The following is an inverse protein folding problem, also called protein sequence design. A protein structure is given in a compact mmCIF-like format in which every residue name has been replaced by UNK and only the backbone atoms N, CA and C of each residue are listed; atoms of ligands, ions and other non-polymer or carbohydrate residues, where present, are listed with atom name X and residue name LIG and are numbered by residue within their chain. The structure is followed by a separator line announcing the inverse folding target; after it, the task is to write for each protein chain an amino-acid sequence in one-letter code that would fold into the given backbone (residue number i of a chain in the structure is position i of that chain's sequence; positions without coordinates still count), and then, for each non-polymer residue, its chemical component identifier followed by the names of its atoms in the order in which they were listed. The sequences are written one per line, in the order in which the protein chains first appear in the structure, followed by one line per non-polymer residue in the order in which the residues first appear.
data_IF_514179599294
#
_entry.id   IF_514179599294
#
_cell.length_a   1.000
_cell.length_b   1.000
_cell.length_c   1.000
_cell.angle_alpha   90.00
_cell.angle_beta   90.00
_cell.angle_gamma   90.00
#
_symmetry.space_group_name_H-M   'P 1'
#
loop_
_entity.id
_entity.type
_entity.pdbx_description
1 polymer ?
#
# COMPACT_ATOMS: atom_id res chain seq x y z
N UNK A 1 12.36 -4.71 -10.06
CA UNK A 1 10.65 -3.57 -10.30
C UNK A 1 11.17 -2.31 -10.73
N UNK A 2 10.59 -1.81 -12.07
CA UNK A 2 11.22 -0.71 -12.64
C UNK A 2 10.18 0.13 -12.83
N UNK A 3 10.31 1.39 -13.69
CA UNK A 3 9.60 2.54 -13.29
C UNK A 3 8.26 2.42 -13.91
N UNK A 4 7.95 1.15 -14.56
CA UNK A 4 6.67 1.06 -15.08
C UNK A 4 5.62 0.28 -14.36
N UNK A 5 6.23 -0.29 -13.06
CA UNK A 5 5.68 -1.43 -12.16
C UNK A 5 5.05 -0.22 -10.97
N UNK A 6 3.88 -0.69 -10.90
CA UNK A 6 2.66 0.38 -10.35
C UNK A 6 2.70 -0.16 -9.08
N UNK A 7 2.96 -1.10 -8.75
CA UNK A 7 3.00 -2.13 -7.16
C UNK A 7 4.34 -1.66 -6.29
N UNK A 8 5.74 -1.31 -7.19
CA UNK A 8 6.87 -0.99 -6.45
C UNK A 8 6.93 0.54 -5.90
N UNK A 9 7.47 0.96 -4.65
CA UNK A 9 7.82 2.22 -4.36
C UNK A 9 8.15 3.18 -5.73
N UNK A 10 9.42 2.23 -6.35
CA UNK A 10 10.10 3.45 -7.65
C UNK A 10 8.79 3.58 -8.81
N UNK A 11 7.78 2.59 -8.94
CA UNK A 11 6.89 2.98 -10.12
C UNK A 11 5.96 4.12 -9.56
N UNK A 12 5.95 3.87 -8.27
CA UNK A 12 4.66 5.15 -7.40
C UNK A 12 5.57 6.15 -7.92
N UNK A 13 6.82 6.61 -7.16
CA UNK A 13 7.65 7.33 -7.06
C UNK A 13 7.59 8.24 -9.04
N UNK A 14 7.87 7.50 -9.64
CA UNK A 14 7.60 8.24 -11.57
C UNK A 14 6.61 8.10 -11.86
N UNK A 15 5.42 7.82 -11.45
CA UNK A 15 4.01 7.91 -11.89
C UNK A 15 3.57 9.28 -10.70
N UNK A 16 4.14 9.77 -9.77
CA UNK A 16 3.75 10.24 -9.00
C UNK A 16 2.60 10.20 -8.19
N UNK A 17 1.81 8.77 -7.95
CA UNK A 17 0.67 8.42 -7.42
C UNK A 17 1.47 7.90 -6.40
N UNK A 18 0.27 7.26 -4.99
CA UNK A 18 0.84 6.91 -3.45
C UNK A 18 0.42 5.81 -3.27
N UNK A 19 0.76 4.94 -2.10
CA UNK A 19 -0.44 3.90 -1.82
C UNK A 19 0.36 3.08 -0.56
N UNK A 20 0.23 1.91 -0.66
CA UNK A 20 0.87 1.00 0.69
C UNK A 20 2.38 1.14 0.83
N UNK A 21 3.16 1.10 -0.59
CA UNK A 21 4.42 0.91 -0.97
C UNK A 21 4.97 2.04 -1.11
N UNK A 22 4.50 3.30 -0.92
CA UNK A 22 4.83 5.03 -1.53
C UNK A 22 4.13 5.71 -0.47
N UNK A 23 3.50 5.54 1.15
CA UNK A 23 2.51 6.44 1.83
C UNK A 23 3.07 7.82 1.61
N UNK A 24 1.42 8.77 1.78
CA UNK A 24 2.16 9.89 2.18
C UNK A 24 2.65 10.66 3.36
N UNK A 25 2.19 10.49 4.60
CA UNK A 25 2.44 10.29 5.67
C UNK A 25 2.62 8.80 6.39
N UNK A 26 3.95 8.65 7.66
CA UNK A 26 4.45 7.28 7.68
C UNK A 26 2.72 6.72 8.69
N UNK A 27 2.02 7.57 9.28
CA UNK A 27 0.56 6.99 9.85
C UNK A 27 -0.05 6.44 9.18
N UNK A 28 -0.16 6.59 7.37
CA UNK A 28 -0.80 5.52 6.66
C UNK A 28 -0.44 3.91 6.26
N UNK A 29 0.79 4.10 6.82
CA UNK A 29 1.11 2.64 6.87
C UNK A 29 1.17 1.29 7.87
N UNK A 30 0.53 1.78 8.91
CA UNK A 30 0.12 1.50 10.26
C UNK A 30 -1.75 0.83 9.60
N UNK A 31 -2.30 1.94 9.71
CA UNK A 31 -3.60 2.08 9.25
C UNK A 31 -3.95 0.89 8.15
N UNK A 32 -2.93 0.80 7.10
CA UNK A 32 -3.79 -0.18 6.13
C UNK A 32 -3.29 -1.93 6.60
N UNK A 33 -2.07 -1.64 7.35
CA UNK A 33 -1.97 -3.16 7.95
C UNK A 33 -2.98 -3.94 8.85
N UNK A 34 -3.49 -2.72 9.40
CA UNK A 34 -4.70 -3.54 10.50
C UNK A 34 -5.97 -3.88 9.69
N UNK A 35 -6.14 -2.38 8.49
CA UNK A 35 -7.38 -2.69 7.56
C UNK A 35 -7.18 -4.47 7.06
N UNK A 36 -6.20 -4.75 6.62
CA UNK A 36 -6.18 -6.23 5.86
C UNK A 36 -6.59 -7.30 6.93
N UNK A 37 -5.87 -7.51 7.73
CA UNK A 37 -5.89 -8.73 9.20
C UNK A 37 -7.53 -8.34 9.43
N UNK A 38 -8.20 -7.24 9.50
CA UNK A 38 -10.08 -7.46 9.73
C UNK A 38 -10.83 -7.82 8.76
N UNK A 39 -10.39 -7.63 7.54
CA UNK A 39 -11.30 -7.90 6.13
C UNK A 39 -10.77 -9.36 6.07
N UNK A 40 -9.37 -9.97 6.18
CA UNK A 40 -9.15 -11.33 6.29
C UNK A 40 -10.33 -12.32 7.60
N UNK A 41 -10.30 -11.41 8.47
CA UNK A 41 -10.93 -12.38 9.78
C UNK A 41 -12.42 -13.12 9.46
N UNK A 42 -13.17 -11.44 8.76
CA UNK A 42 -14.41 -11.39 8.21
C UNK A 42 -15.14 -12.22 6.85
N UNK A 43 -14.12 -13.13 6.46
CA UNK A 43 -14.45 -14.21 4.80
C UNK A 43 -14.23 -15.15 5.61
N UNK A 44 -14.01 -15.57 7.13
CA UNK A 44 -13.84 -17.08 7.55
C UNK A 44 -14.86 -17.37 8.69
N UNK A 45 -15.90 -16.58 8.75
CA UNK A 45 -17.00 -16.74 10.00
C UNK A 45 -18.25 -16.94 8.90
#
# INVERSE_FOLDING_TARGET
MGKGDRKSRKGKVFRKSYGVSRPRNKKKTTATAAKKKTAAKKKKA
#
